data_IF_368368176012
#
_entry.id   IF_368368176012
#
_cell.length_a   1.000
_cell.length_b   1.000
_cell.length_c   1.000
_cell.angle_alpha   90.00
_cell.angle_beta   90.00
_cell.angle_gamma   90.00
#
_symmetry.space_group_name_H-M   'P 1'
#
loop_
_entity.id
_entity.type
_entity.pdbx_description
1 polymer ?
#
# COMPACT_ATOMS: atom_id res chain seq x y z
N UNK A 1 -19.95 0.33 10.23
CA UNK A 1 -19.87 1.32 12.07
C UNK A 1 -18.73 2.17 11.00
N UNK A 2 -19.30 3.73 11.81
CA UNK A 2 -18.32 4.61 11.41
C UNK A 2 -16.97 4.87 11.91
N UNK A 3 -15.74 4.70 11.04
CA UNK A 3 -14.54 5.46 11.18
C UNK A 3 -14.10 6.39 12.27
N UNK A 4 -13.71 6.39 12.63
CA UNK A 4 -13.13 6.84 14.26
C UNK A 4 -12.38 7.82 14.38
N UNK A 5 -11.90 9.49 14.52
CA UNK A 5 -10.89 9.91 14.50
C UNK A 5 -9.82 9.45 15.23
N UNK A 6 -10.45 8.78 16.23
CA UNK A 6 -8.66 7.94 16.58
C UNK A 6 -8.00 6.37 15.18
N UNK A 7 -9.12 5.79 14.86
CA UNK A 7 -8.60 5.08 14.14
C UNK A 7 -8.21 5.86 12.69
N UNK A 8 -8.52 7.00 12.19
CA UNK A 8 -8.14 7.90 11.20
C UNK A 8 -6.77 8.16 11.61
N UNK A 9 -6.50 8.79 13.13
CA UNK A 9 -4.78 8.87 13.11
C UNK A 9 -3.83 7.87 13.31
N UNK A 10 -4.48 6.56 13.78
CA UNK A 10 -3.49 5.22 13.84
C UNK A 10 -2.92 5.42 12.27
N UNK A 11 -4.52 5.17 11.70
CA UNK A 11 -3.96 5.11 9.90
C UNK A 11 -3.01 5.44 9.39
N UNK A 12 -2.94 6.95 9.78
CA UNK A 12 -1.99 7.92 9.22
C UNK A 12 -0.45 7.94 10.01
N UNK A 13 -0.85 7.33 10.93
CA UNK A 13 0.55 7.00 11.84
C UNK A 13 1.02 5.24 10.78
N UNK A 14 0.40 4.87 11.01
CA UNK A 14 0.56 3.54 10.26
C UNK A 14 1.43 3.80 8.65
N UNK A 15 0.73 4.85 8.23
CA UNK A 15 1.24 4.48 6.46
C UNK A 15 2.22 5.48 6.85
N UNK A 16 2.71 6.31 7.32
CA UNK A 16 4.15 7.17 7.61
C UNK A 16 5.08 5.90 7.88
N UNK A 17 4.68 5.08 9.00
CA UNK A 17 5.61 4.19 9.76
C UNK A 17 6.10 3.33 8.46
N UNK A 18 5.30 2.91 7.42
CA UNK A 18 4.88 1.69 5.81
C UNK A 18 6.23 2.32 5.44
N UNK A 19 6.20 3.83 4.92
CA UNK A 19 6.64 4.72 4.15
C UNK A 19 7.77 4.55 4.92
N UNK A 20 8.26 4.77 6.19
CA UNK A 20 9.53 4.92 6.37
C UNK A 20 10.62 3.69 6.82
N UNK A 21 9.80 2.57 6.92
CA UNK A 21 9.70 0.63 6.54
C UNK A 21 10.38 0.81 4.98
N UNK A 22 9.69 1.09 4.20
CA UNK A 22 10.35 0.72 2.89
C UNK A 22 11.47 1.12 2.47
N UNK A 23 12.15 2.28 3.03
CA UNK A 23 13.55 2.99 2.68
C UNK A 23 14.67 1.84 2.82
N UNK A 24 14.41 1.37 4.20
CA UNK A 24 15.30 0.36 4.73
C UNK A 24 15.87 -0.72 4.70
N UNK A 25 14.19 -1.18 4.47
CA UNK A 25 14.16 -2.16 3.97
C UNK A 25 14.70 -2.60 2.15
N UNK A 26 14.49 -1.85 1.52
CA UNK A 26 15.24 -1.57 -0.32
C UNK A 26 16.75 -1.92 0.31
N UNK A 27 17.21 -0.86 1.42
CA UNK A 27 18.60 -0.90 1.15
C UNK A 27 19.01 -2.21 1.80
N UNK A 28 18.48 -2.92 2.67
CA UNK A 28 18.52 -4.26 3.52
C UNK A 28 18.91 -4.92 2.01
N UNK A 29 17.62 -5.00 1.14
CA UNK A 29 17.66 -6.23 0.37
C UNK A 29 18.95 -6.33 -0.34
N UNK A 30 19.39 -5.28 -0.89
CA UNK A 30 21.14 -4.94 -1.43
C UNK A 30 22.06 -5.42 -0.62
N UNK A 31 22.20 -5.11 0.85
CA UNK A 31 22.89 -5.46 1.76
C UNK A 31 23.07 -7.25 2.01
N UNK A 32 21.59 -7.80 2.29
CA UNK A 32 21.27 -8.98 2.84
C UNK A 32 22.45 -10.30 1.02
N UNK A 33 22.34 -9.56 -0.02
CA UNK A 33 23.08 -10.44 -1.07
C UNK A 33 24.60 -10.26 -1.05
N UNK A 34 24.91 -9.60 -0.02
CA UNK A 34 26.70 -9.44 0.38
C UNK A 34 26.53 -10.55 1.58
N UNK A 35 25.88 -10.53 2.42
CA UNK A 35 26.00 -10.93 3.59
C UNK A 35 24.81 -12.85 4.36
N UNK A 36 25.65 -13.59 3.65
CA UNK A 36 24.95 -15.18 4.22
C UNK A 36 24.94 -15.41 5.47
N UNK A 37 23.97 -14.70 6.44
CA UNK A 37 23.60 -15.57 7.83
C UNK A 37 22.05 -15.68 8.35
N UNK A 38 21.88 -16.11 9.02
CA UNK A 38 20.36 -16.53 9.63
C UNK A 38 19.94 -15.04 10.48
N UNK A 39 20.48 -14.52 10.97
CA UNK A 39 21.07 -12.99 11.34
C UNK A 39 19.99 -12.55 10.18
N UNK A 40 20.47 -11.83 9.10
CA UNK A 40 19.90 -11.01 8.44
C UNK A 40 18.64 -12.12 7.90
N UNK A 41 18.57 -12.94 7.39
CA UNK A 41 17.26 -13.42 7.17
C UNK A 41 16.13 -13.09 8.12
N UNK A 42 16.24 -13.33 9.24
CA UNK A 42 15.35 -13.52 10.77
C UNK A 42 14.74 -11.93 10.43
N UNK A 43 15.59 -10.76 10.24
CA UNK A 43 15.13 -9.95 10.41
C UNK A 43 14.69 -9.36 9.13
N UNK A 44 14.79 -9.61 7.87
CA UNK A 44 13.85 -9.35 6.59
C UNK A 44 12.56 -10.06 6.82
N UNK A 45 12.49 -11.81 7.61
CA UNK A 45 11.12 -12.56 7.77
C UNK A 45 10.45 -11.06 8.94
N UNK A 46 10.90 -10.71 9.80
CA UNK A 46 10.22 -9.61 10.73
C UNK A 46 9.95 -9.02 9.82
N UNK A 47 10.41 -8.01 9.35
CA UNK A 47 10.25 -6.41 8.46
C UNK A 47 8.94 -7.22 7.36
N UNK A 48 9.37 -7.83 6.91
CA UNK A 48 7.82 -8.57 6.00
C UNK A 48 6.88 -8.53 6.60
N UNK A 49 6.71 -9.11 7.96
CA UNK A 49 5.33 -9.35 8.59
C UNK A 49 4.84 -8.31 9.12
N UNK A 50 5.89 -7.38 9.25
CA UNK A 50 5.35 -6.16 9.93
C UNK A 50 5.21 -5.36 9.08
N UNK A 51 5.82 -5.10 7.92
CA UNK A 51 5.00 -4.33 6.80
C UNK A 51 3.71 -4.61 5.74
N UNK A 52 3.66 -5.83 6.25
CA UNK A 52 2.59 -6.30 5.46
C UNK A 52 1.27 -6.08 6.25
N UNK A 53 1.83 -6.27 8.13
CA UNK A 53 0.57 -5.89 8.99
C UNK A 53 -0.11 -4.30 8.79
N UNK A 54 1.22 -3.24 8.85
CA UNK A 54 0.66 -2.21 8.63
C UNK A 54 -0.18 -2.24 6.95
N UNK A 55 0.74 -2.20 6.06
CA UNK A 55 -0.43 -2.24 4.44
C UNK A 55 -1.63 -2.65 4.63
N UNK A 56 -1.74 -4.12 5.30
CA UNK A 56 -2.95 -4.34 5.59
C UNK A 56 -4.23 -3.42 6.28
N UNK A 57 -3.61 -2.76 7.44
CA UNK A 57 -4.43 -1.91 8.05
C UNK A 57 -4.45 -0.88 7.82
N UNK A 58 -3.43 0.09 6.78
CA UNK A 58 -3.43 1.32 5.83
C UNK A 58 -4.89 1.12 4.95
N UNK A 59 -4.46 -0.14 3.67
CA UNK A 59 -5.99 -0.12 2.91
C UNK A 59 -7.01 -0.76 4.00
N UNK A 60 -7.34 -1.48 4.72
CA UNK A 60 -8.61 -1.50 5.21
C UNK A 60 -8.76 -0.48 5.59
N UNK A 61 -8.23 0.72 6.30
CA UNK A 61 -8.63 1.85 6.62
C UNK A 61 -8.94 2.80 5.23
N UNK A 62 -8.44 2.50 4.36
CA UNK A 62 -8.85 3.67 3.48
C UNK A 62 -10.11 2.92 2.61
N UNK A 63 -10.12 1.72 2.46
CA UNK A 63 -11.57 0.67 2.12
C UNK A 63 -12.68 1.44 3.06
N UNK A 64 -12.71 1.32 4.75
CA UNK A 64 -13.74 2.07 5.48
C UNK A 64 -13.57 3.46 5.05
N UNK A 65 -13.17 4.48 4.73
CA UNK A 65 -12.97 5.63 5.04
C UNK A 65 -13.81 6.11 3.47
N UNK A 66 -13.30 5.05 2.29
CA UNK A 66 -14.14 5.56 1.14
C UNK A 66 -15.45 4.70 1.22
N UNK A 67 -15.52 3.97 2.03
CA UNK A 67 -17.23 3.31 2.01
C UNK A 67 -18.01 4.54 3.14
N UNK A 68 -17.18 4.92 4.22
CA UNK A 68 -18.39 5.26 5.05
C UNK A 68 -18.50 6.64 4.68
N UNK A 69 -17.55 7.56 4.43
CA UNK A 69 -17.65 8.75 4.03
C UNK A 69 -18.49 9.10 3.05
N UNK A 70 -17.66 8.42 1.89
CA UNK A 70 -17.94 8.72 0.12
C UNK A 70 -18.80 7.90 0.06
N UNK A 71 -19.46 7.05 0.52
CA UNK A 71 -20.20 5.10 -0.29
C UNK A 71 -19.78 4.87 -1.27
N UNK A 72 -18.60 5.03 -1.67
CA UNK A 72 -17.73 4.55 -2.80
C UNK A 72 -17.25 3.24 -2.85
N UNK A 73 -18.14 2.05 -3.18
CA UNK A 73 -17.45 0.87 -3.02
C UNK A 73 -17.06 0.09 -4.46
N UNK A 74 -16.80 0.97 -5.30
CA UNK A 74 -16.40 0.72 -6.68
C UNK A 74 -14.86 -0.26 -6.71
N UNK A 75 -14.30 -0.15 -5.54
CA UNK A 75 -12.72 0.06 -5.23
C UNK A 75 -12.61 -1.25 -4.53
N UNK A 76 -13.66 -1.90 -3.53
CA UNK A 76 -13.25 -2.55 -2.86
C UNK A 76 -13.17 -4.07 -3.39
N UNK A 77 -13.45 -4.38 -4.27
CA UNK A 77 -12.89 -5.55 -5.16
C UNK A 77 -11.21 -5.60 -5.09
N UNK A 78 -10.75 -4.51 -5.74
CA UNK A 78 -9.47 -4.17 -5.92
C UNK A 78 -8.58 -4.16 -4.68
N UNK A 79 -9.18 -3.59 -3.64
CA UNK A 79 -8.65 -3.43 -2.48
C UNK A 79 -8.51 -5.03 -1.64
N UNK A 80 -9.64 -5.91 -1.78
CA UNK A 80 -9.57 -6.85 -1.57
C UNK A 80 -8.72 -7.82 -2.46
N UNK A 81 -8.63 -7.83 -3.62
CA UNK A 81 -7.44 -8.36 -4.33
C UNK A 81 -5.79 -8.17 -3.90
N UNK A 82 -5.82 -7.07 -3.93
CA UNK A 82 -3.98 -6.44 -3.28
C UNK A 82 -3.55 -6.95 -1.81
N UNK A 83 -4.94 -6.87 -0.77
CA UNK A 83 -5.15 -7.82 0.60
C UNK A 83 -4.21 -9.10 0.04
N UNK A 84 -5.33 -10.07 -0.50
CA UNK A 84 -5.21 -11.10 -0.66
C UNK A 84 -3.64 -11.78 -1.51
N UNK A 85 -3.51 -10.83 -2.07
CA UNK A 85 -2.59 -10.67 -3.24
C UNK A 85 -0.92 -10.45 -2.21
N UNK A 86 -0.84 -9.54 -1.50
CA UNK A 86 0.01 -9.35 -0.49
C UNK A 86 0.35 -10.47 0.49
N UNK A 87 -0.46 -11.14 1.04
CA UNK A 87 -0.97 -12.07 2.04
C UNK A 87 -0.17 -13.78 1.64
N UNK A 88 -0.11 -14.24 0.45
CA UNK A 88 -0.42 -14.79 -1.12
C UNK A 88 1.86 -14.74 -0.84
N UNK A 89 1.73 -13.49 -1.53
CA UNK A 89 3.07 -13.16 -1.69
C UNK A 89 4.02 -13.26 -0.24
N UNK A 90 3.29 -12.56 0.54
CA UNK A 90 4.55 -13.15 2.01
C UNK A 90 4.71 -14.39 2.55
N UNK A 91 3.43 -14.91 2.32
CA UNK A 91 3.57 -16.72 2.56
C UNK A 91 4.35 -17.22 1.74
N UNK A 92 4.46 -16.64 0.88
CA UNK A 92 5.72 -17.64 -0.57
C UNK A 92 7.09 -17.23 -0.27
N UNK A 93 7.12 -15.62 -0.06
CA UNK A 93 8.52 -15.28 0.85
C UNK A 93 8.75 -16.02 1.51
N UNK A 94 7.84 -16.27 2.70
CA UNK A 94 8.26 -16.64 3.90
C UNK A 94 8.63 -18.35 3.48
N UNK A 95 8.66 -19.32 2.90
CA UNK A 95 8.64 -20.37 2.10
C UNK A 95 9.86 -20.38 1.17
N UNK A 96 10.15 -19.38 0.45
CA UNK A 96 11.38 -19.62 -0.40
C UNK A 96 12.51 -19.70 0.65
N UNK A 97 12.20 -18.79 1.57
CA UNK A 97 13.38 -18.73 3.17
C UNK A 97 14.03 -20.51 3.46
N UNK A 98 13.25 -20.48 3.46
CA UNK A 98 13.65 -22.00 3.98
C UNK A 98 13.63 -23.36 3.02
N UNK A 99 13.53 -23.38 1.68
CA UNK A 99 13.04 -24.63 0.52
C UNK A 99 14.33 -23.42 -0.47
N UNK A 100 15.99 -23.66 0.06
CA UNK A 100 16.87 -23.67 -1.28
C UNK A 100 16.99 -24.27 -2.48
N UNK A 101 15.89 -25.07 -2.64
CA UNK A 101 15.73 -26.01 -4.44
C UNK A 101 14.40 -25.38 -5.04
N UNK A 102 13.63 -24.26 -4.66
CA UNK A 102 12.66 -23.68 -5.49
C UNK A 102 13.10 -22.36 -5.65
N UNK A 103 14.51 -21.80 -5.73
CA UNK A 103 14.65 -20.57 -5.82
C UNK A 103 14.91 -20.13 -7.06
N UNK A 104 14.58 -20.62 -8.14
CA UNK A 104 14.46 -20.26 -9.59
C UNK A 104 13.00 -20.31 -9.91
N UNK A 105 12.10 -21.13 -9.17
CA UNK A 105 10.64 -21.13 -9.67
C UNK A 105 10.19 -19.95 -8.76
N UNK A 106 10.28 -19.49 -7.44
CA UNK A 106 10.16 -18.55 -6.78
C UNK A 106 10.29 -17.11 -7.46
N UNK A 107 11.78 -17.10 -8.06
CA UNK A 107 11.71 -16.01 -8.81
C UNK A 107 10.91 -15.31 -9.80
N UNK A 108 10.70 -16.16 -11.10
CA UNK A 108 9.72 -16.08 -12.26
C UNK A 108 8.68 -15.70 -11.18
N UNK A 109 8.17 -16.48 -10.33
CA UNK A 109 6.74 -16.51 -9.93
C UNK A 109 6.77 -14.58 -9.04
N UNK A 110 7.79 -14.16 -8.47
CA UNK A 110 7.38 -13.61 -7.60
C UNK A 110 8.00 -12.38 -8.71
N UNK A 111 8.83 -12.67 -10.06
CA UNK A 111 8.79 -11.07 -11.14
C UNK A 111 6.68 -11.05 -11.42
N UNK A 112 6.19 -12.35 -11.85
CA UNK A 112 5.11 -12.57 -12.33
C UNK A 112 3.82 -11.76 -11.33
N UNK A 113 4.53 -11.96 -9.85
CA UNK A 113 3.23 -11.33 -9.28
C UNK A 113 3.29 -9.98 -8.79
N UNK A 114 4.90 -9.21 -9.31
CA UNK A 114 5.14 -7.91 -9.14
C UNK A 114 4.31 -7.33 -10.13
N UNK A 115 4.58 -7.57 -11.35
CA UNK A 115 3.74 -7.68 -12.59
C UNK A 115 1.98 -7.18 -12.69
N UNK A 116 1.18 -8.27 -11.40
CA UNK A 116 0.32 -8.31 -11.52
C UNK A 116 -0.23 -7.40 -10.75
N UNK A 117 0.46 -7.52 -9.29
CA UNK A 117 0.67 -6.49 -8.45
C UNK A 117 0.30 -4.52 -9.35
N UNK A 118 1.34 -4.79 -10.15
CA UNK A 118 1.66 -3.29 -10.61
C UNK A 118 0.39 -3.12 -11.81
N UNK A 119 -0.53 -4.27 -12.11
CA UNK A 119 -1.71 -4.08 -13.05
C UNK A 119 -2.67 -3.68 -11.90
N UNK A 120 -2.91 -4.25 -10.82
CA UNK A 120 -4.02 -4.30 -9.87
C UNK A 120 -3.43 -2.58 -9.37
N UNK A 121 -2.46 -2.20 -9.12
CA UNK A 121 -2.04 -0.93 -8.77
C UNK A 121 -2.32 0.37 -9.97
N UNK A 122 -2.31 -0.03 -11.13
CA UNK A 122 -2.47 0.72 -12.35
C UNK A 122 -4.58 1.13 -12.34
N UNK A 123 -4.80 -0.15 -12.16
CA UNK A 123 -6.66 -0.48 -12.27
C UNK A 123 -7.38 0.44 -10.61
N UNK A 124 -6.97 0.40 -9.87
CA UNK A 124 -7.08 0.65 -7.96
C UNK A 124 -6.86 1.97 -8.27
N UNK A 125 -5.60 2.95 -8.90
CA UNK A 125 -5.58 4.26 -9.08
C UNK A 125 -6.90 4.92 -9.99
N UNK A 126 -6.65 4.26 -11.03
CA UNK A 126 -7.56 5.00 -12.02
C UNK A 126 -9.20 4.69 -11.90
N UNK A 127 -9.05 3.62 -10.82
CA UNK A 127 -10.96 3.57 -10.73
C UNK A 127 -10.90 4.62 -9.04
N UNK A 128 -9.90 4.91 -8.40
CA UNK A 128 -9.73 5.88 -7.48
C UNK A 128 -10.44 7.00 -8.31
N UNK A 129 -9.47 7.71 -9.02
CA UNK A 129 -9.91 8.88 -9.82
C UNK A 129 -11.44 9.13 -10.65
N UNK A 130 -12.40 8.04 -10.33
CA UNK A 130 -13.73 7.73 -10.66
C UNK A 130 -14.18 8.71 -9.37
N UNK A 131 -13.83 8.98 -7.97
CA UNK A 131 -14.33 9.20 -6.66
C UNK A 131 -14.96 10.82 -6.95
N UNK A 132 -15.76 11.22 -7.08
CA UNK A 132 -16.85 12.44 -7.19
C UNK A 132 -16.12 13.65 -6.07
N UNK A 133 -15.86 12.83 -4.34
CA UNK A 133 -14.87 13.30 -3.75
C UNK A 133 -13.72 14.19 -3.78
N UNK A 134 -13.55 14.98 -3.05
CA UNK A 134 -11.81 15.23 -3.15
C UNK A 134 -11.62 14.70 -1.84
N UNK A 135 -10.33 13.70 -1.71
CA UNK A 135 -9.82 12.99 -0.84
C UNK A 135 -9.36 14.29 0.39
N UNK A 136 -9.67 15.14 0.50
CA UNK A 136 -9.00 16.30 1.34
C UNK A 136 -7.99 17.03 0.49
N UNK A 137 -8.41 17.20 -0.67
CA UNK A 137 -7.57 17.47 -1.92
C UNK A 137 -6.19 17.03 -2.09
N UNK A 138 -6.16 16.06 -1.93
CA UNK A 138 -4.95 15.06 -2.00
C UNK A 138 -5.47 13.46 -2.82
N UNK A 139 -6.66 13.53 -3.26
CA UNK A 139 -7.02 12.23 -3.75
C UNK A 139 -5.93 12.36 -5.91
N UNK A 140 -5.53 13.11 -6.20
CA UNK A 140 -5.48 13.16 -7.81
C UNK A 140 -4.30 12.69 -7.29
N UNK A 141 -3.18 13.58 -6.49
CA UNK A 141 -1.50 13.13 -6.32
C UNK A 141 -1.37 11.63 -5.68
N UNK A 142 -2.64 11.55 -5.04
CA UNK A 142 -2.32 10.18 -4.80
C UNK A 142 -2.40 8.96 -5.66
N UNK A 143 -3.78 9.12 -6.52
CA UNK A 143 -3.73 8.02 -7.69
C UNK A 143 -2.72 8.03 -8.76
N UNK A 144 -2.28 9.66 -9.24
CA UNK A 144 -1.26 9.65 -10.17
C UNK A 144 0.11 8.96 -9.38
N UNK A 145 0.47 9.07 -7.86
CA UNK A 145 1.62 8.81 -7.77
C UNK A 145 1.55 6.52 -7.96
N UNK A 146 0.31 6.52 -7.09
CA UNK A 146 -0.22 5.27 -7.79
C UNK A 146 0.23 4.38 -9.06
N UNK A 147 -0.96 5.20 -9.86
CA UNK A 147 -0.49 4.60 -11.21
C UNK A 147 0.76 4.51 -11.19
N UNK A 148 1.72 5.66 -11.55
CA UNK A 148 2.85 5.96 -11.74
C UNK A 148 3.92 4.46 -10.89
N UNK A 149 3.62 4.47 -9.79
CA UNK A 149 3.83 3.30 -8.80
C UNK A 149 3.68 2.10 -9.90
N UNK A 150 2.87 1.86 -9.93
CA UNK A 150 2.52 0.88 -10.73
C UNK A 150 2.94 0.39 -12.50
N UNK A 151 3.00 1.28 -12.74
CA UNK A 151 3.93 1.51 -14.32
C UNK A 151 5.04 1.11 -13.81
N UNK A 152 5.71 1.48 -12.89
CA UNK A 152 7.33 1.34 -12.28
C UNK A 152 7.40 -0.15 -12.01
N UNK A 153 6.78 -0.69 -11.44
CA UNK A 153 6.38 -2.00 -10.98
C UNK A 153 5.98 -2.83 -12.24
N UNK A 154 5.51 -2.89 -13.26
CA UNK A 154 5.22 -3.49 -14.54
C UNK A 154 6.44 -3.52 -15.13
N UNK A 155 7.60 -2.48 -15.14
CA UNK A 155 8.58 -2.15 -15.84
C UNK A 155 9.77 -3.33 -15.15
N UNK A 156 9.38 -3.78 -14.21
CA UNK A 156 10.50 -4.38 -13.31
C UNK A 156 11.73 -3.69 -13.01
N UNK A 157 12.57 -3.18 -13.99
CA UNK A 157 13.84 -2.34 -13.80
C UNK A 157 13.72 -1.07 -12.96
N UNK A 158 12.42 -0.34 -13.25
CA UNK A 158 11.99 0.90 -12.48
C UNK A 158 11.95 0.25 -11.09
N UNK A 159 12.32 -1.09 -10.44
CA UNK A 159 11.67 -0.98 -8.96
C UNK A 159 12.28 -0.48 -7.94
N UNK A 160 13.39 0.17 -8.07
CA UNK A 160 13.40 1.37 -6.55
C UNK A 160 12.77 2.32 -6.73
N UNK A 161 12.66 2.63 -8.09
CA UNK A 161 11.35 4.06 -7.99
C UNK A 161 9.95 3.40 -7.66
N UNK A 162 9.80 2.98 -7.98
CA UNK A 162 8.54 1.84 -7.90
C UNK A 162 8.30 1.92 -6.04
N UNK A 163 9.20 1.54 -5.42
CA UNK A 163 9.51 1.36 -4.31
C UNK A 163 8.96 3.02 -3.66
N UNK A 164 10.03 3.87 -4.15
CA UNK A 164 10.15 5.04 -3.47
C UNK A 164 8.98 5.77 -3.97
N UNK A 165 8.21 5.60 -5.29
CA UNK A 165 6.73 6.14 -5.57
C UNK A 165 5.73 6.03 -4.35
N UNK A 166 5.74 4.17 -4.36
CA UNK A 166 4.64 3.57 -3.02
C UNK A 166 4.80 4.46 -1.76
N UNK A 167 6.00 4.74 -1.49
CA UNK A 167 6.36 5.60 -0.21
C UNK A 167 5.88 6.30 -0.03
N UNK A 168 6.22 7.66 -1.30
CA UNK A 168 5.36 8.69 -1.20
C UNK A 168 3.85 8.57 -1.27
N UNK A 169 3.25 7.60 -2.07
CA UNK A 169 1.62 7.19 -2.07
C UNK A 169 1.49 6.73 -0.72
N UNK A 170 2.14 6.06 0.27
CA UNK A 170 1.88 5.76 1.24
C UNK A 170 1.88 7.00 2.59
N UNK A 171 2.75 8.16 2.24
CA UNK A 171 2.85 9.62 2.74
C UNK A 171 1.75 10.40 2.45
N UNK A 172 1.28 10.39 1.42
CA UNK A 172 0.16 11.09 1.31
C UNK A 172 -1.23 10.69 1.47
N UNK A 173 -1.25 9.41 1.59
CA UNK A 173 -2.41 8.72 2.32
C UNK A 173 -2.62 8.69 3.52
N UNK A 174 -0.86 8.99 4.26
CA UNK A 174 -1.26 9.70 5.69
C UNK A 174 -1.66 10.49 6.21
N UNK A 175 -1.61 11.85 5.45
CA UNK A 175 -1.85 12.72 5.76
C UNK A 175 -2.93 13.39 4.97
N UNK A 176 -3.51 12.54 4.52
CA UNK A 176 -5.13 12.12 3.85
C UNK A 176 -6.03 12.07 5.32
N UNK A 177 -5.67 10.58 6.00
CA UNK A 177 -6.63 10.23 6.76
C UNK A 177 -6.14 11.00 8.31
N UNK A 178 -5.14 11.93 8.53
CA UNK A 178 -4.96 13.04 9.39
C UNK A 178 -6.01 14.03 9.23
N UNK A 179 -6.12 14.49 7.61
CA UNK A 179 -7.17 15.42 7.20
C UNK A 179 -8.15 15.12 7.37
N UNK A 180 -9.07 13.97 6.96
CA UNK A 180 -10.26 13.17 7.63
C UNK A 180 -10.10 13.17 8.70
N UNK A 181 -9.34 12.96 9.36
CA UNK A 181 -9.52 12.99 11.23
C UNK A 181 -9.69 14.29 12.19
N UNK A 182 -9.18 15.76 11.32
CA UNK A 182 -9.89 16.61 11.50
C UNK A 182 -10.63 17.29 11.21
N UNK A 183 -11.16 17.14 9.99
CA UNK A 183 -12.84 17.61 9.33
C UNK A 183 -13.53 16.62 10.09
N UNK A 184 -14.52 17.36 10.72
CA UNK A 184 -16.00 16.82 11.41
C UNK A 184 -17.08 16.38 10.74
N UNK A 185 -17.78 15.49 10.33
CA UNK A 185 -18.55 15.21 9.80
C UNK A 185 -19.84 16.18 9.03
N UNK A 186 -20.10 17.41 10.22
CA UNK A 186 -20.72 18.30 9.88
C UNK A 186 -19.89 19.42 8.77
N UNK A 187 -18.86 19.64 8.55
CA UNK A 187 -18.20 20.26 7.48
C UNK A 187 -18.23 19.50 6.49
N UNK A 188 -18.79 18.79 6.05
CA UNK A 188 -18.61 17.63 4.85
C UNK A 188 -20.19 18.00 4.23
N UNK A 189 -20.88 18.54 5.51
CA UNK A 189 -22.72 18.59 4.45
C UNK A 189 -22.67 20.25 4.72
N UNK A 190 -21.98 20.91 5.08
CA UNK A 190 -22.24 22.68 4.66
C UNK A 190 -21.21 23.02 3.34
N UNK A 191 -20.05 22.10 3.06
CA UNK A 191 -19.71 21.88 1.87
C UNK A 191 -19.97 21.31 0.45
N UNK A 192 -20.93 20.87 0.57
CA UNK A 192 -21.69 19.82 -0.42
C UNK A 192 -22.40 21.02 -0.75
N UNK A 193 -22.33 21.20 -2.70
CA UNK A 193 -23.32 22.10 -3.10
C UNK A 193 -24.74 21.76 -3.27
N UNK A 194 -25.64 22.62 -2.63
CA UNK A 194 -27.06 22.44 -2.51
C UNK A 194 -27.51 22.30 -4.08
N UNK A 195 -27.16 21.19 -4.79
CA UNK A 195 -28.02 20.56 -6.02
C UNK A 195 -29.96 21.19 -5.55
#
# INVERSE_FOLDING_TARGET
MAITKKELDLAGWCSITNALIAIPSLAMSWFLETVKGIGPRLSQAILTVVGLGLFLYVIHALRRLLNDRFKFHDVDTYISLMIWGNIVLAILSLLSLGTGQLESFMEVLTVAALIGFGILSIMFGTRLLRLSGDLYGLLKPFCYVTIGSGICLVTVFLLPVAILAGAVADVILGVSFFRAAEQTPQDEILSAPIE
#
